data_IF_692914407730
#
_entry.id   IF_692914407730
#
_cell.length_a   1.000
_cell.length_b   1.000
_cell.length_c   1.000
_cell.angle_alpha   90.00
_cell.angle_beta   90.00
_cell.angle_gamma   90.00
#
_symmetry.space_group_name_H-M   'P 1'
#
loop_
_entity.id
_entity.type
_entity.pdbx_description
1 polymer ?
#
# COMPACT_ATOMS: atom_id res chain seq x y z
N UNK A 1 12.69 4.35 -7.43
CA UNK A 1 12.45 3.34 -8.52
C UNK A 1 11.02 3.18 -7.92
N UNK A 2 10.20 2.63 -9.18
CA UNK A 2 8.75 1.85 -8.52
C UNK A 2 8.44 1.49 -7.29
N UNK A 3 8.84 0.09 -7.64
CA UNK A 3 9.35 -0.58 -6.34
C UNK A 3 8.61 0.28 -5.31
N UNK A 4 9.44 1.42 -4.54
CA UNK A 4 9.40 2.01 -2.76
C UNK A 4 8.06 2.57 -3.37
N UNK A 5 7.88 3.92 -4.76
CA UNK A 5 6.52 4.11 -4.67
C UNK A 5 5.23 3.62 -4.53
N UNK A 6 5.64 2.47 -4.98
CA UNK A 6 4.18 1.55 -5.10
C UNK A 6 3.82 0.58 -3.59
N UNK A 7 5.22 0.43 -2.90
CA UNK A 7 4.99 0.08 -1.84
C UNK A 7 4.71 1.43 -0.59
N UNK A 8 4.93 2.16 -0.82
CA UNK A 8 4.44 3.33 -0.24
C UNK A 8 2.71 3.45 -0.30
N UNK A 9 2.19 3.76 -1.50
CA UNK A 9 0.86 3.98 -1.96
C UNK A 9 -0.13 2.35 -1.12
N UNK A 10 0.61 1.28 -1.25
CA UNK A 10 0.02 0.23 -0.72
C UNK A 10 0.15 0.33 0.46
N UNK A 11 0.89 0.73 1.40
CA UNK A 11 0.83 1.18 2.57
C UNK A 11 -0.34 2.09 3.09
N UNK A 12 -0.08 3.27 2.42
CA UNK A 12 -0.98 4.38 2.78
C UNK A 12 -2.71 3.86 2.20
N UNK A 13 -3.03 3.12 1.17
CA UNK A 13 -4.05 2.37 0.91
C UNK A 13 -4.79 1.49 2.13
N UNK A 14 -3.67 0.30 2.64
CA UNK A 14 -4.02 -0.31 3.55
C UNK A 14 -4.67 0.17 5.15
N UNK A 15 -4.04 1.65 5.31
CA UNK A 15 -4.02 2.30 6.66
C UNK A 15 -5.30 3.33 6.34
N UNK A 16 -5.72 3.56 4.99
CA UNK A 16 -6.95 3.93 4.67
C UNK A 16 -8.09 2.70 4.83
N UNK A 17 -7.66 1.96 5.00
CA UNK A 17 -9.10 1.20 5.12
C UNK A 17 -9.50 0.12 3.97
N UNK A 18 -8.88 0.73 2.91
CA UNK A 18 -8.87 -0.67 2.06
C UNK A 18 -9.34 -1.76 1.83
N UNK A 19 -10.91 -2.42 0.95
CA UNK A 19 -11.08 -3.91 1.06
C UNK A 19 -10.56 -4.37 0.18
N UNK A 20 -9.97 -4.37 -1.05
CA UNK A 20 -9.12 -4.59 -2.19
C UNK A 20 -8.21 -3.92 -2.56
N UNK A 21 -6.85 -4.86 -2.85
CA UNK A 21 -5.46 -3.37 -2.90
C UNK A 21 -5.24 -4.00 -4.90
N UNK A 22 -5.06 -3.74 -5.67
CA UNK A 22 -4.15 -3.79 -6.70
C UNK A 22 -2.68 -3.21 -6.71
N UNK A 23 -1.83 -3.28 -6.64
CA UNK A 23 -0.34 -2.91 -6.91
C UNK A 23 0.20 -3.28 -8.15
N UNK A 24 1.00 -1.69 -8.94
CA UNK A 24 1.19 -1.93 -9.76
C UNK A 24 2.59 -2.59 -9.90
N UNK A 25 3.26 -2.95 -11.05
CA UNK A 25 4.36 -3.41 -11.66
C UNK A 25 5.55 -2.48 -11.56
N UNK A 26 6.79 -3.09 -11.78
CA UNK A 26 8.23 -2.18 -11.53
C UNK A 26 7.99 -1.27 -12.98
N UNK A 27 7.78 -2.16 -13.60
CA UNK A 27 8.02 -1.84 -15.36
C UNK A 27 6.79 -1.17 -16.54
N UNK A 28 5.60 -1.32 -15.12
CA UNK A 28 4.40 -0.91 -16.07
C UNK A 28 3.91 1.12 -16.51
N UNK A 29 5.07 1.64 -16.42
CA UNK A 29 5.01 2.78 -17.29
C UNK A 29 5.71 2.55 -18.69
N UNK A 30 6.27 1.63 -19.06
CA UNK A 30 7.00 1.16 -20.14
C UNK A 30 6.29 0.24 -20.64
N UNK A 31 5.82 -0.94 -20.20
CA UNK A 31 5.11 -2.30 -21.07
C UNK A 31 3.90 -2.94 -20.16
N UNK A 32 3.72 -4.03 -20.93
CA UNK A 32 2.77 -4.85 -20.09
C UNK A 32 3.78 -5.39 -18.87
N UNK A 33 3.11 -6.05 -17.22
CA UNK A 33 4.27 -6.26 -16.95
C UNK A 33 4.91 -7.78 -17.35
N UNK A 34 6.01 -7.89 -16.93
CA UNK A 34 6.89 -9.02 -17.03
C UNK A 34 6.50 -10.14 -15.69
N UNK A 35 6.87 -11.35 -15.49
CA UNK A 35 6.25 -12.15 -14.60
C UNK A 35 7.02 -12.09 -13.28
N UNK A 36 8.41 -11.57 -13.62
CA UNK A 36 9.37 -10.94 -12.10
C UNK A 36 8.51 -9.92 -11.86
N UNK A 37 8.26 -8.60 -12.12
CA UNK A 37 7.61 -7.49 -11.93
C UNK A 37 5.98 -7.59 -11.58
N UNK A 38 5.07 -8.51 -12.34
CA UNK A 38 4.15 -9.02 -11.53
C UNK A 38 4.18 -9.58 -10.24
N UNK A 39 5.00 -10.32 -10.03
CA UNK A 39 5.72 -11.07 -8.95
C UNK A 39 5.82 -10.79 -7.88
N UNK A 40 6.91 -9.37 -7.95
CA UNK A 40 7.33 -8.39 -7.29
C UNK A 40 5.86 -7.72 -6.18
N UNK A 41 4.95 -7.08 -7.47
CA UNK A 41 4.12 -6.54 -7.04
C UNK A 41 2.86 -6.95 -5.76
N UNK A 42 2.89 -8.51 -6.26
CA UNK A 42 2.08 -9.28 -5.48
C UNK A 42 2.68 -9.38 -3.96
N UNK A 43 3.75 -9.88 -4.04
CA UNK A 43 4.84 -10.08 -2.72
C UNK A 43 4.99 -8.46 -1.66
N UNK A 44 4.45 -6.95 -2.63
CA UNK A 44 4.62 -6.14 -1.61
C UNK A 44 3.49 -5.85 -1.15
N UNK A 45 2.16 -6.62 -1.27
CA UNK A 45 0.87 -7.06 -0.46
C UNK A 45 0.79 -8.08 0.57
N UNK A 46 1.60 -9.39 0.14
CA UNK A 46 1.96 -10.16 1.10
C UNK A 46 2.84 -9.53 2.11
N UNK A 47 4.02 -9.35 1.84
CA UNK A 47 4.72 -8.85 3.33
C UNK A 47 4.07 -7.05 3.92
N UNK A 48 2.94 -6.68 3.88
CA UNK A 48 2.20 -5.75 4.30
C UNK A 48 1.38 -6.61 5.06
N UNK A 49 0.41 -7.58 4.73
CA UNK A 49 -0.31 -8.06 5.06
C UNK A 49 0.18 -9.31 6.60
N UNK A 50 1.35 -10.39 5.99
CA UNK A 50 1.95 -11.47 6.93
C UNK A 50 3.62 -10.74 7.71
N UNK A 51 3.62 -9.67 7.30
CA UNK A 51 5.11 -9.54 8.22
C UNK A 51 5.29 -8.12 8.67
N UNK A 52 4.74 -7.27 8.40
CA UNK A 52 4.62 -5.32 8.54
C UNK A 52 3.66 -5.62 9.98
N UNK A 53 3.09 -6.36 10.73
CA UNK A 53 2.20 -5.84 11.42
C UNK A 53 0.97 -4.78 11.21
N UNK A 54 0.94 -3.85 10.43
CA UNK A 54 0.06 -3.13 10.32
C UNK A 54 -1.67 -3.48 9.70
N UNK A 55 -1.24 -4.98 9.94
CA UNK A 55 -3.06 -5.46 9.78
C UNK A 55 -3.28 -6.06 11.21
N UNK A 56 -2.63 -5.98 12.32
CA UNK A 56 -2.95 -6.40 13.60
C UNK A 56 -3.54 -5.43 14.16
N UNK A 57 -3.99 -4.13 13.82
CA UNK A 57 -4.52 -2.93 14.48
C UNK A 57 -6.03 -2.52 13.69
N UNK A 58 -6.97 -2.32 14.17
CA UNK A 58 -8.15 -1.38 13.15
C UNK A 58 -7.54 0.06 13.30
N UNK A 59 -7.67 0.72 12.55
CA UNK A 59 -7.17 1.92 12.65
C UNK A 59 -6.12 2.23 13.62
N UNK A 60 -4.92 1.94 12.63
CA UNK A 60 -3.90 2.66 13.63
C UNK A 60 -3.63 4.15 13.66
N UNK A 61 -4.14 4.68 12.64
CA UNK A 61 -4.02 6.13 12.62
C UNK A 61 -4.14 6.79 13.73
N UNK A 62 -6.04 6.75 14.16
CA UNK A 62 -6.69 6.92 14.43
C UNK A 62 -6.12 7.72 15.93
N UNK A 63 -6.72 8.62 16.29
CA UNK A 63 -6.15 9.84 17.04
C UNK A 63 -5.09 10.19 16.98
N UNK A 64 -4.06 10.23 15.20
CA UNK A 64 -3.24 10.97 14.90
C UNK A 64 -4.02 12.61 14.47
N UNK A 65 -3.26 13.51 15.30
CA UNK A 65 -3.35 15.20 15.65
C UNK A 65 -3.70 15.92 14.22
N UNK A 66 -2.71 15.05 13.15
CA UNK A 66 -2.02 16.02 11.97
C UNK A 66 -3.59 15.39 10.78
N UNK A 67 -3.18 13.44 11.24
CA UNK A 67 -4.37 12.78 9.97
C UNK A 67 -5.93 13.14 10.59
N UNK A 68 -6.29 13.39 11.36
CA UNK A 68 -7.11 13.54 11.84
C UNK A 68 -7.61 15.22 11.91
N UNK A 69 -6.85 15.86 11.83
CA UNK A 69 -7.14 17.18 11.26
C UNK A 69 -7.06 17.47 9.90
N UNK A 70 -6.28 16.61 8.88
CA UNK A 70 -6.34 16.47 7.18
C UNK A 70 -7.92 15.74 7.00
N UNK A 71 -8.24 14.16 7.99
CA UNK A 71 -9.53 14.07 7.42
C UNK A 71 -10.93 14.62 7.40
N UNK A 72 -10.72 15.73 8.57
CA UNK A 72 -12.24 16.57 8.36
C UNK A 72 -11.93 17.73 8.32
N UNK A 73 -10.97 18.04 7.00
CA UNK A 73 -10.79 18.82 6.20
C UNK A 73 -10.86 18.54 4.55
N UNK A 74 -11.10 17.29 4.28
CA UNK A 74 -11.20 16.38 3.20
C UNK A 74 -12.08 16.56 2.80
#
# INVERSE_FOLDING_TARGET
TNVVRVTIQALAAVLGGTQSLHTNSRDEALSLPSEESARLALRTQQVLAEESGVADVIDPLGGAPLIEDLTERL
#
